data_IF_872214903318
#
_entry.id   IF_872214903318
#
_cell.length_a   1.000
_cell.length_b   1.000
_cell.length_c   1.000
_cell.angle_alpha   90.00
_cell.angle_beta   90.00
_cell.angle_gamma   90.00
#
_symmetry.space_group_name_H-M   'P 1'
#
loop_
_entity.id
_entity.type
_entity.pdbx_description
1 polymer ?
#
# COMPACT_ATOMS: atom_id res chain seq x y z
N UNK A 1 48.17 -50.09 17.92
CA UNK A 1 46.72 -49.92 16.94
C UNK A 1 46.04 -48.84 17.03
N UNK A 2 45.85 -47.51 18.31
CA UNK A 2 45.21 -46.53 18.82
C UNK A 2 45.33 -45.43 17.76
N UNK A 3 46.60 -45.21 17.48
CA UNK A 3 46.84 -44.39 16.32
C UNK A 3 45.82 -44.54 15.31
N UNK A 4 45.64 -45.38 14.62
CA UNK A 4 44.35 -45.59 13.07
C UNK A 4 43.40 -45.16 13.41
N UNK A 5 42.93 -45.18 14.94
CA UNK A 5 41.10 -45.05 15.15
C UNK A 5 41.28 -43.79 15.45
N UNK A 6 42.30 -43.03 15.52
CA UNK A 6 42.05 -41.47 16.06
C UNK A 6 41.73 -40.67 14.30
N UNK A 7 42.29 -41.24 13.50
CA UNK A 7 42.36 -40.41 12.13
C UNK A 7 40.83 -40.92 11.67
N UNK A 8 40.46 -41.78 11.79
CA UNK A 8 39.13 -42.54 11.09
C UNK A 8 38.07 -41.79 11.60
N UNK A 9 37.77 -41.19 12.86
CA UNK A 9 36.82 -40.75 13.43
C UNK A 9 37.10 -39.00 13.17
N UNK A 10 37.94 -38.49 12.55
CA UNK A 10 38.11 -36.92 12.14
C UNK A 10 38.08 -37.47 10.69
N UNK A 11 37.47 -38.58 10.07
CA UNK A 11 37.27 -38.33 8.38
C UNK A 11 35.73 -38.76 8.66
N UNK A 12 34.93 -38.68 9.59
CA UNK A 12 33.42 -39.11 9.62
C UNK A 12 32.89 -37.64 10.18
N UNK A 13 33.57 -36.57 10.71
CA UNK A 13 32.99 -35.13 10.49
C UNK A 13 33.08 -34.98 8.81
N UNK A 14 32.95 -35.73 8.15
CA UNK A 14 32.69 -34.80 6.63
C UNK A 14 31.19 -34.15 6.93
N UNK A 15 31.57 -33.11 7.27
CA UNK A 15 30.78 -31.20 6.72
C UNK A 15 29.40 -32.20 6.07
N UNK A 16 28.66 -32.30 7.04
CA UNK A 16 27.30 -31.73 6.26
C UNK A 16 27.12 -30.67 6.36
N UNK A 17 27.80 -29.87 5.08
CA UNK A 17 27.14 -28.40 4.83
C UNK A 17 25.94 -28.92 4.07
N UNK A 18 24.87 -28.67 5.05
CA UNK A 18 23.78 -27.74 4.66
C UNK A 18 23.96 -26.66 3.29
N UNK A 19 23.93 -27.20 2.20
CA UNK A 19 24.05 -25.92 1.34
C UNK A 19 22.58 -25.51 1.43
N UNK A 20 21.92 -24.66 2.77
CA UNK A 20 21.17 -23.84 2.66
C UNK A 20 21.30 -23.23 0.86
N UNK A 21 20.40 -23.46 -0.14
CA UNK A 21 19.73 -22.30 -1.16
C UNK A 21 18.77 -21.92 -0.68
N UNK A 22 19.41 -20.72 -0.29
CA UNK A 22 18.72 -19.52 -0.28
C UNK A 22 18.09 -19.28 -1.72
N UNK A 23 16.68 -19.93 -1.87
CA UNK A 23 15.63 -18.89 -2.73
C UNK A 23 16.02 -17.19 -2.89
N UNK A 24 16.29 -17.04 -3.96
CA UNK A 24 16.07 -15.32 -3.85
C UNK A 24 14.51 -14.99 -3.05
N UNK A 25 14.63 -14.17 -2.54
CA UNK A 25 13.10 -13.38 -2.14
C UNK A 25 12.59 -12.91 -2.89
N UNK A 26 11.40 -13.00 -3.34
CA UNK A 26 10.09 -12.46 -4.28
C UNK A 26 10.33 -11.19 -3.87
N UNK A 27 10.66 -10.45 -4.97
CA UNK A 27 10.15 -9.04 -5.17
C UNK A 27 8.56 -8.89 -5.45
N UNK A 28 8.09 -7.46 -4.60
CA UNK A 28 7.18 -7.01 -5.12
C UNK A 28 6.88 -6.45 -6.28
N UNK A 29 5.39 -7.09 -6.49
CA UNK A 29 4.86 -6.57 -8.34
C UNK A 29 4.41 -5.15 -8.44
N UNK A 30 4.94 -4.21 -9.39
CA UNK A 30 4.34 -3.01 -9.34
C UNK A 30 3.28 -3.33 -9.14
N UNK A 31 2.65 -1.91 -9.01
CA UNK A 31 0.88 -1.68 -9.43
C UNK A 31 0.63 -1.87 -10.43
N UNK A 32 -0.76 -2.06 -11.01
CA UNK A 32 -1.45 -2.05 -12.05
C UNK A 32 -1.30 -0.35 -11.88
N UNK A 33 -1.50 0.17 -13.95
CA UNK A 33 -1.29 1.62 -13.99
C UNK A 33 -2.85 1.91 -13.35
N UNK A 34 -3.50 1.74 -13.33
CA UNK A 34 -4.77 1.78 -12.94
C UNK A 34 -5.87 0.88 -12.28
N UNK A 35 -6.37 1.17 -11.34
CA UNK A 35 -7.57 0.23 -10.94
C UNK A 35 -8.13 1.00 -10.26
N UNK A 36 -9.46 0.66 -9.90
CA UNK A 36 -10.58 0.39 -8.47
C UNK A 36 -10.36 -0.56 -7.62
N UNK A 37 -10.53 -0.08 -5.87
CA UNK A 37 -10.54 -0.95 -4.86
C UNK A 37 -11.72 -0.51 -4.05
N UNK A 38 -12.39 -1.16 -3.49
CA UNK A 38 -12.80 -0.65 -2.61
C UNK A 38 -12.57 -1.72 -0.93
N UNK A 39 -11.54 -0.45 0.22
CA UNK A 39 -11.33 -0.50 1.22
C UNK A 39 -11.94 -0.25 1.94
N UNK A 40 -11.61 -1.21 3.45
CA UNK A 40 -12.25 -1.41 4.40
C UNK A 40 -11.06 -0.30 5.06
N UNK A 41 -10.61 0.70 5.99
CA UNK A 41 -9.93 1.31 6.46
C UNK A 41 -10.18 0.98 7.90
N UNK A 42 -9.30 0.58 8.85
CA UNK A 42 -9.66 0.88 10.20
C UNK A 42 -8.60 2.00 11.05
N UNK A 43 -9.35 3.19 11.22
CA UNK A 43 -8.69 4.15 11.69
C UNK A 43 -8.24 3.93 13.62
N UNK A 44 -7.66 2.63 13.90
CA UNK A 44 -7.43 2.63 15.53
C UNK A 44 -7.71 3.88 16.64
N UNK A 45 -6.58 4.77 16.62
CA UNK A 45 -6.16 5.59 16.63
C UNK A 45 -7.16 6.91 17.09
N UNK A 46 -8.11 6.99 16.01
CA UNK A 46 -9.04 7.82 15.56
C UNK A 46 -10.27 7.33 16.12
N UNK A 47 -10.37 5.88 16.38
CA UNK A 47 -11.54 5.61 16.96
C UNK A 47 -12.82 5.25 15.98
N UNK A 48 -11.82 5.64 14.48
CA UNK A 48 -13.04 5.73 13.28
C UNK A 48 -12.82 4.32 12.31
N UNK A 49 -14.15 3.76 10.69
CA UNK A 49 -14.04 3.13 10.49
C UNK A 49 -14.81 3.68 9.49
N UNK A 50 -13.94 3.38 8.11
CA UNK A 50 -14.75 3.88 6.69
C UNK A 50 -14.49 2.54 5.68
N UNK A 51 -15.14 2.99 4.97
CA UNK A 51 -15.21 2.35 3.12
C UNK A 51 -14.38 3.32 2.17
N UNK A 52 -13.36 2.91 1.77
CA UNK A 52 -13.10 3.79 0.81
C UNK A 52 -13.09 3.32 -0.80
N UNK A 53 -13.67 4.23 -1.57
CA UNK A 53 -13.34 3.71 -3.08
C UNK A 53 -12.13 4.43 -3.65
N UNK A 54 -11.26 4.03 -3.49
CA UNK A 54 -9.56 4.12 -4.26
C UNK A 54 -9.50 4.38 -5.66
N UNK A 55 -9.59 5.26 -6.44
CA UNK A 55 -9.32 5.20 -7.92
C UNK A 55 -8.18 5.51 -8.25
N UNK A 56 -7.15 4.67 -8.27
CA UNK A 56 -5.61 4.66 -9.25
C UNK A 56 -5.91 5.13 -10.51
N UNK A 57 -4.90 6.14 -10.97
CA UNK A 57 -5.17 6.25 -12.10
C UNK A 57 -3.32 7.19 -12.55
N UNK A 58 -2.55 6.65 -12.78
CA UNK A 58 -0.69 6.93 -13.47
C UNK A 58 -1.23 7.23 -14.45
N UNK A 59 -1.31 6.39 -15.25
CA UNK A 59 -1.61 7.33 -16.62
C UNK A 59 -2.02 8.94 -16.28
N UNK A 60 -2.76 9.39 -15.96
CA UNK A 60 -3.50 10.66 -16.21
C UNK A 60 -3.07 11.46 -14.72
N UNK A 61 -2.11 10.58 -13.49
CA UNK A 61 -1.52 10.97 -12.70
C UNK A 61 -2.05 11.50 -11.48
N UNK A 62 -3.38 10.66 -11.15
CA UNK A 62 -4.38 10.90 -9.62
C UNK A 62 -4.68 9.63 -9.68
N UNK A 63 -4.94 10.01 -7.75
CA UNK A 63 -5.18 9.30 -7.23
C UNK A 63 -6.55 9.71 -6.17
N UNK A 64 -7.79 9.01 -6.48
CA UNK A 64 -8.97 9.24 -5.92
C UNK A 64 -9.41 8.24 -5.02
N UNK A 65 -9.26 8.86 -3.94
CA UNK A 65 -10.05 8.47 -2.32
C UNK A 65 -11.29 8.90 -1.93
N UNK A 66 -12.58 8.28 -2.43
CA UNK A 66 -13.90 8.72 -1.25
C UNK A 66 -14.29 7.33 -0.40
N UNK A 67 -14.16 8.52 0.70
CA UNK A 67 -14.52 8.16 1.82
C UNK A 67 -15.51 8.03 2.22
N UNK A 68 -16.27 6.91 2.43
CA UNK A 68 -18.22 6.93 3.16
C UNK A 68 -17.67 6.69 4.83
N UNK A 69 -17.69 7.74 5.49
CA UNK A 69 -17.79 7.50 6.81
C UNK A 69 -18.73 7.04 7.27
N UNK A 70 -18.71 5.93 8.63
CA UNK A 70 -20.25 5.65 8.91
C UNK A 70 -20.98 6.70 9.62
N UNK A 71 -20.53 7.65 10.25
CA UNK A 71 -21.18 8.14 11.20
C UNK A 71 -20.55 9.92 10.61
N UNK A 72 -20.30 10.46 9.11
CA UNK A 72 -20.24 11.47 8.78
C UNK A 72 -20.33 11.80 7.84
N UNK A 73 -19.89 12.97 6.47
CA UNK A 73 -19.81 13.60 5.55
C UNK A 73 -18.94 12.38 4.38
N UNK A 74 -19.41 12.40 2.94
CA UNK A 74 -18.55 12.04 2.38
C UNK A 74 -17.66 13.14 2.27
N UNK A 75 -16.52 12.31 2.33
CA UNK A 75 -14.93 12.91 1.98
C UNK A 75 -14.36 12.68 0.41
N UNK A 76 -14.04 13.74 0.19
CA UNK A 76 -13.65 13.43 -1.31
C UNK A 76 -11.70 13.58 -1.28
N UNK A 77 -11.07 13.03 -1.11
CA UNK A 77 -9.35 13.16 -1.23
C UNK A 77 -9.09 12.70 -2.68
N UNK A 78 -8.40 14.24 -3.38
CA UNK A 78 -7.86 13.78 -4.79
C UNK A 78 -6.53 14.10 -4.85
N UNK A 79 -5.86 13.44 -4.83
CA UNK A 79 -3.97 13.44 -4.63
C UNK A 79 -3.75 13.35 -6.42
N UNK A 80 -2.65 14.62 -6.63
CA UNK A 80 -2.23 14.39 -7.88
C UNK A 80 -0.77 13.80 -8.28
N UNK A 81 0.16 13.53 -8.95
CA UNK A 81 1.41 13.37 -9.30
C UNK A 81 2.26 14.34 -8.61
N UNK A 82 1.59 15.96 -9.20
CA UNK A 82 2.76 17.19 -8.71
C UNK A 82 2.39 17.29 -7.47
N UNK A 83 1.98 16.51 -6.29
CA UNK A 83 2.45 17.42 -5.14
C UNK A 83 0.77 17.50 -4.19
N UNK A 84 -0.26 17.86 -5.05
CA UNK A 84 -1.01 18.96 -4.73
C UNK A 84 -2.08 17.46 -4.43
N UNK A 85 -2.93 17.67 -3.33
CA UNK A 85 -3.89 16.80 -2.87
C UNK A 85 -5.28 17.89 -2.53
N UNK A 86 -6.43 18.16 -2.81
CA UNK A 86 -7.42 18.01 -2.36
C UNK A 86 -8.58 17.44 -1.28
N UNK A 87 -8.89 17.69 -0.32
CA UNK A 87 -9.58 17.01 0.78
C UNK A 87 -11.27 17.99 0.92
N UNK A 88 -11.98 17.53 0.32
CA UNK A 88 -13.40 18.22 0.19
C UNK A 88 -14.43 17.33 0.67
N UNK A 89 -15.51 17.86 0.67
CA UNK A 89 -17.04 17.43 1.08
C UNK A 89 -17.99 18.28 0.04
N UNK A 90 -18.57 17.23 -0.87
CA UNK A 90 -19.61 18.30 -1.53
C UNK A 90 -21.16 18.67 -1.21
N UNK A 91 -21.87 19.80 -1.94
CA UNK A 91 -22.99 19.77 -1.56
C UNK A 91 -23.19 21.40 -0.59
N UNK A 92 -24.32 22.27 -0.38
CA UNK A 92 -24.33 23.13 0.26
C UNK A 92 -23.60 23.57 1.60
N UNK A 93 -22.86 24.52 1.78
CA UNK A 93 -21.51 24.43 2.73
C UNK A 93 -20.61 23.65 2.45
N UNK A 94 -20.32 23.11 1.77
CA UNK A 94 -18.94 22.15 1.17
C UNK A 94 -17.44 22.41 1.80
N UNK A 95 -16.90 21.50 2.01
CA UNK A 95 -15.54 22.70 2.88
C UNK A 95 -14.57 22.13 2.05
N UNK A 96 -13.22 22.80 2.49
CA UNK A 96 -12.46 22.52 1.14
C UNK A 96 -10.84 22.46 2.12
N UNK A 97 -10.08 21.47 2.21
CA UNK A 97 -8.35 21.68 2.12
C UNK A 97 -7.21 21.54 1.56
N UNK A 98 -6.28 22.17 1.31
CA UNK A 98 -5.34 22.04 0.00
C UNK A 98 -4.07 21.63 1.05
N UNK A 99 -3.56 20.89 0.60
CA UNK A 99 -2.30 20.40 0.62
C UNK A 99 -1.22 19.84 -0.33
N UNK A 100 -0.10 20.04 -0.18
CA UNK A 100 1.28 20.18 -0.60
C UNK A 100 2.13 18.74 0.03
N UNK A 101 2.26 17.80 -0.85
CA UNK A 101 3.07 16.64 -0.84
C UNK A 101 4.41 16.86 -1.24
N UNK A 102 5.57 16.55 -0.87
CA UNK A 102 6.50 16.28 -1.85
C UNK A 102 6.90 15.15 -3.02
N UNK A 103 6.12 14.05 -2.66
CA UNK A 103 6.40 13.19 -3.71
C UNK A 103 5.56 12.65 -4.55
N UNK A 104 4.17 13.04 -4.42
CA UNK A 104 2.97 13.18 -5.13
C UNK A 104 2.31 11.66 -4.68
N UNK A 105 1.79 11.28 -5.83
CA UNK A 105 1.04 9.51 -5.94
C UNK A 105 2.07 8.78 -5.85
N UNK A 106 1.30 7.39 -5.02
CA UNK A 106 2.79 6.50 -5.38
C UNK A 106 3.25 6.16 -6.85
N UNK A 107 3.42 5.78 -7.44
CA UNK A 107 4.46 5.44 -8.26
C UNK A 107 3.98 3.78 -8.67
N UNK A 108 4.05 3.13 -9.95
CA UNK A 108 3.32 1.81 -9.74
C UNK A 108 4.61 0.70 -8.97
N UNK A 109 5.65 1.21 -9.22
CA UNK A 109 7.35 0.50 -8.28
C UNK A 109 7.48 1.12 -7.26
N UNK A 110 6.49 1.77 -6.57
CA UNK A 110 7.03 2.45 -5.29
C UNK A 110 7.48 1.23 -4.26
N UNK A 111 7.12 0.14 -4.52
CA UNK A 111 8.20 -1.32 -3.46
C UNK A 111 9.38 -1.31 -3.56
N UNK A 112 9.59 -1.90 -5.23
CA UNK A 112 10.40 -2.15 -5.72
C UNK A 112 11.88 -1.60 -4.82
N UNK A 113 11.95 -0.41 -4.56
CA UNK A 113 13.15 0.24 -4.13
C UNK A 113 13.32 0.64 -2.74
N UNK A 114 14.37 -0.33 -1.66
CA UNK A 114 13.75 -0.04 -0.05
C UNK A 114 13.06 -0.49 0.69
N UNK A 115 12.49 -1.25 0.09
CA UNK A 115 11.49 -2.25 0.69
C UNK A 115 12.22 -3.60 1.26
N UNK A 116 11.76 -3.78 2.76
CA UNK A 116 12.26 -5.16 3.02
C UNK A 116 11.25 -6.55 3.16
N UNK A 117 11.98 -7.66 2.86
CA UNK A 117 10.67 -8.87 2.62
C UNK A 117 11.17 -9.35 4.46
N UNK A 118 9.80 -9.38 5.00
CA UNK A 118 9.58 -10.02 6.26
C UNK A 118 8.90 -11.45 6.16
N UNK A 119 8.94 -12.00 5.19
CA UNK A 119 8.47 -13.74 4.87
C UNK A 119 6.83 -13.41 4.72
N UNK A 120 6.15 -14.63 4.95
CA UNK A 120 4.92 -14.46 4.76
C UNK A 120 4.01 -14.70 6.24
N UNK A 121 2.59 -14.35 5.83
CA UNK A 121 1.09 -13.77 6.86
C UNK A 121 0.20 -14.53 6.05
N UNK A 122 -0.84 -15.09 7.21
CA UNK A 122 -1.89 -15.12 6.15
C UNK A 122 -2.81 -13.75 7.07
N UNK A 123 -3.79 -13.15 6.61
CA UNK A 123 -4.48 -12.22 6.46
C UNK A 123 -5.37 -12.24 5.88
N UNK A 124 -6.70 -11.63 5.76
CA UNK A 124 -8.29 -11.67 5.26
C UNK A 124 -8.61 -12.94 4.24
N UNK A 125 -8.02 -14.34 4.69
CA UNK A 125 -8.24 -15.61 4.15
C UNK A 125 -6.73 -15.64 2.87
N UNK A 126 -5.73 -14.78 2.35
CA UNK A 126 -4.88 -14.58 1.55
C UNK A 126 -3.74 -15.53 2.56
N UNK A 127 -2.85 -16.28 2.14
CA UNK A 127 -1.82 -16.02 2.05
C UNK A 127 -0.87 -15.21 1.24
N UNK A 128 0.09 -13.79 2.22
CA UNK A 128 0.71 -12.97 1.75
C UNK A 128 2.02 -12.90 1.35
N UNK A 129 2.71 -12.53 1.20
CA UNK A 129 3.94 -12.34 0.95
C UNK A 129 4.15 -10.82 1.85
N UNK A 130 4.71 -10.12 2.87
CA UNK A 130 5.01 -9.12 3.12
C UNK A 130 6.07 -8.30 3.35
N UNK A 131 6.43 -7.10 3.08
CA UNK A 131 6.89 -5.97 2.80
C UNK A 131 6.79 -5.43 3.66
N UNK A 132 7.69 -4.41 4.69
CA UNK A 132 7.88 -3.00 5.26
C UNK A 132 8.51 -2.25 4.07
N UNK A 133 8.30 -0.87 4.44
CA UNK A 133 9.01 0.33 3.07
C UNK A 133 8.98 1.68 4.67
N UNK A 134 10.11 1.86 4.54
CA UNK A 134 10.67 3.40 5.33
C UNK A 134 10.35 3.47 6.96
N UNK A 135 9.89 2.09 7.27
CA UNK A 135 9.69 1.78 8.76
C UNK A 135 8.26 2.32 9.13
N UNK A 136 7.72 2.59 8.14
CA UNK A 136 6.01 3.32 8.00
C UNK A 136 5.01 2.67 7.57
N UNK A 137 5.71 1.65 6.12
CA UNK A 137 4.36 0.80 5.59
C UNK A 137 4.45 -0.44 5.93
N UNK A 138 3.09 -1.41 6.19
CA UNK A 138 3.83 -2.94 5.45
C UNK A 138 2.68 -3.29 4.83
N UNK A 139 3.08 -3.86 3.62
CA UNK A 139 2.44 -4.28 2.58
C UNK A 139 2.08 -5.60 2.08
N UNK A 140 1.06 -5.74 1.85
CA UNK A 140 0.25 -7.28 1.81
C UNK A 140 -0.12 -7.56 0.80
N UNK A 141 0.74 -8.76 -0.15
CA UNK A 141 0.62 -8.87 -1.68
C UNK A 141 0.19 -10.32 -1.69
N UNK A 142 -1.16 -10.92 -2.11
CA UNK A 142 -1.22 -12.36 -2.18
C UNK A 142 -0.49 -13.14 -2.93
N UNK A 143 0.42 -14.04 -2.52
CA UNK A 143 1.54 -15.33 -2.59
C UNK A 143 0.59 -15.61 -4.00
N UNK A 144 -0.27 -16.40 -3.88
CA UNK A 144 -0.81 -16.78 -5.49
C UNK A 144 -1.08 -15.84 -6.91
N UNK A 145 -1.97 -15.18 -6.27
CA UNK A 145 -2.37 -13.87 -8.17
C UNK A 145 -1.56 -12.74 -7.89
N UNK A 146 -0.36 -12.65 -6.69
CA UNK A 146 -0.02 -11.31 -6.52
C UNK A 146 -1.04 -9.97 -6.20
N UNK A 147 -2.53 -10.20 -6.34
CA UNK A 147 -3.11 -9.28 -5.49
C UNK A 147 -3.12 -8.14 -4.21
N UNK A 148 -3.00 -6.75 -4.38
CA UNK A 148 -3.01 -6.22 -3.19
C UNK A 148 -4.15 -6.68 -1.94
N UNK A 149 -3.70 -7.02 -1.23
CA UNK A 149 -4.89 -8.00 0.27
C UNK A 149 -4.58 -6.85 1.07
N UNK A 150 -3.43 -5.99 1.52
CA UNK A 150 -3.56 -4.88 2.52
C UNK A 150 -2.76 -3.93 2.59
N UNK A 151 -2.63 -3.20 3.20
CA UNK A 151 -1.73 -2.25 4.09
C UNK A 151 -1.88 -1.69 5.02
N UNK A 152 -0.53 -1.68 5.70
CA UNK A 152 -0.94 -0.93 7.41
C UNK A 152 0.17 0.45 7.12
N UNK A 153 -0.18 1.38 8.30
CA UNK A 153 0.51 2.43 8.36
C UNK A 153 1.21 2.24 9.82
N UNK A 154 2.53 2.97 10.48
CA UNK A 154 2.93 2.78 11.54
C UNK A 154 1.92 3.46 12.77
N UNK A 155 1.01 4.55 12.20
CA UNK A 155 -0.25 5.26 12.90
C UNK A 155 -0.94 4.85 13.28
N UNK A 156 -1.27 3.19 13.08
CA UNK A 156 -2.82 2.57 13.36
C UNK A 156 -3.61 2.49 12.80
N UNK A 157 -3.25 3.03 11.40
CA UNK A 157 -3.82 2.78 10.31
C UNK A 157 -4.14 1.67 9.30
N UNK A 158 -5.16 0.65 9.12
CA UNK A 158 -5.25 -0.65 8.65
C UNK A 158 -5.74 -0.42 7.67
N UNK A 159 -5.28 -0.95 6.33
CA UNK A 159 -6.23 -0.92 4.92
C UNK A 159 -6.65 -2.60 4.50
N UNK A 160 -7.82 -2.67 4.57
CA UNK A 160 -8.13 -4.07 4.00
C UNK A 160 -8.65 -3.81 2.13
N UNK A 161 -8.17 -4.63 1.77
CA UNK A 161 -8.96 -4.16 0.10
C UNK A 161 -10.18 -5.49 0.21
N UNK A 162 -11.18 -5.04 -0.13
CA UNK A 162 -12.43 -5.68 -0.09
C UNK A 162 -12.81 -6.40 -1.51
N UNK A 163 -12.33 -5.35 -2.86
CA UNK A 163 -12.28 -6.32 -4.18
C UNK A 163 -11.27 -4.82 -4.74
N UNK A 164 -10.79 -5.61 -5.70
CA UNK A 164 -10.12 -5.42 -6.61
C UNK A 164 -9.99 -5.11 -8.13
N UNK A 165 -10.30 -4.30 -9.11
CA UNK A 165 -10.71 -4.34 -10.20
C UNK A 165 -9.38 -3.87 -10.98
N UNK A 166 -8.82 -4.44 -11.83
CA UNK A 166 -7.63 -4.08 -12.52
C UNK A 166 -8.31 -3.09 -14.19
N UNK A 167 -7.38 -2.32 -14.23
CA UNK A 167 -8.26 -1.12 -15.32
C UNK A 167 -9.47 -0.24 -15.12
N UNK A 168 -9.75 -0.20 -14.07
CA UNK A 168 -10.98 0.73 -13.95
C UNK A 168 -10.67 1.66 -13.62
N UNK A 169 -11.24 2.93 -14.54
CA UNK A 169 -11.00 4.18 -14.23
C UNK A 169 -12.38 5.05 -13.97
N UNK A 170 -12.01 6.07 -13.08
CA UNK A 170 -12.98 7.19 -12.50
C UNK A 170 -13.20 8.06 -13.73
N UNK A 171 -14.41 8.31 -14.26
CA UNK A 171 -14.65 9.58 -15.25
C UNK A 171 -14.35 10.76 -14.32
N UNK A 172 -13.63 11.98 -15.39
CA UNK A 172 -13.18 12.67 -15.43
C UNK A 172 -14.13 13.68 -14.96
N UNK A 173 -14.92 14.31 -15.08
CA UNK A 173 -15.95 14.96 -14.73
C UNK A 173 -16.24 14.55 -12.56
N UNK A 174 -16.07 13.83 -12.81
CA UNK A 174 -15.99 13.49 -11.10
C UNK A 174 -14.49 13.69 -10.12
N UNK A 175 -13.46 13.50 -11.06
CA UNK A 175 -12.30 13.99 -10.43
C UNK A 175 -11.50 15.04 -10.04
N UNK A 176 -12.03 16.63 -10.68
CA UNK A 176 -11.78 17.79 -10.30
C UNK A 176 -12.35 18.39 -8.75
N UNK A 177 -11.44 18.70 -8.44
CA UNK A 177 -11.69 19.55 -7.13
C UNK A 177 -12.65 20.45 -7.54
N UNK A 178 -14.13 20.94 -6.97
CA UNK A 178 -14.25 22.18 -6.69
C UNK A 178 -13.98 23.81 -6.81
N UNK A 179 -14.53 24.36 -7.24
CA UNK A 179 -14.11 25.64 -7.41
C UNK A 179 -13.61 26.54 -6.57
N UNK A 180 -14.65 26.67 -5.03
CA UNK A 180 -13.87 26.93 -3.63
C UNK A 180 -12.63 26.56 -2.68
N UNK A 181 -12.20 25.12 -3.74
CA UNK A 181 -10.99 24.62 -3.39
C UNK A 181 -9.70 25.87 -3.68
N UNK A 182 -10.08 26.51 -5.20
CA UNK A 182 -9.10 27.84 -5.38
C UNK A 182 -9.16 29.11 -4.86
N UNK A 183 -10.01 29.27 -4.40
CA UNK A 183 -10.45 30.32 -3.44
C UNK A 183 -9.56 30.68 -2.30
N UNK A 184 -8.97 30.25 -1.28
CA UNK A 184 -8.22 29.85 -0.43
C UNK A 184 -7.21 30.54 -1.27
N UNK A 185 -6.86 32.04 -0.74
CA UNK A 185 -5.57 33.29 -1.41
C UNK A 185 -4.88 32.93 -0.32
N UNK A 186 -3.27 31.90 -1.26
CA UNK A 186 -2.43 31.81 -0.01
C UNK A 186 -1.87 33.06 0.32
N UNK A 187 -1.44 34.03 1.73
CA UNK A 187 -1.07 34.72 2.36
C UNK A 187 0.77 34.26 1.68
N UNK A 188 0.83 34.31 0.63
CA UNK A 188 2.13 34.38 0.22
C UNK A 188 2.90 35.54 0.79
#
# INVERSE_FOLDING_TARGET
>A
MELKLQVLLLWLTCLMVTIQSSSPSPSPLPWPEQFHALVFMNLTNENEIHLTDLWYDWPRGRNVNIHHKQLGEVLYAVEWNNGTSFYYTLGAGGTCRVTQYEVGIPRPDFLAEGSVYLGTQVTDGFLCHVWEKADFIWYYQDVLTSRLVRWDFAAGITNHVMTFEVGAVLPDSVTQAPAYCFNQISDI
#
